data_IF_486653262529
#
_entry.id   IF_486653262529
#
_cell.length_a   1.000
_cell.length_b   1.000
_cell.length_c   1.000
_cell.angle_alpha   90.00
_cell.angle_beta   90.00
_cell.angle_gamma   90.00
#
_symmetry.space_group_name_H-M   'P 1'
#
loop_
_entity.id
_entity.type
_entity.pdbx_description
1 polymer ?
#
# COMPACT_ATOMS: atom_id res chain seq x y z
N UNK A 1 2.26 25.23 -1.04
CA UNK A 1 1.59 23.73 -0.78
C UNK A 1 0.29 23.52 0.51
N UNK A 2 0.35 24.23 1.34
CA UNK A 2 -0.20 24.43 2.88
C UNK A 2 -1.65 25.40 2.13
N UNK A 3 -1.94 26.38 1.33
CA UNK A 3 -2.73 26.97 1.12
C UNK A 3 -3.49 25.96 0.11
N UNK A 4 -3.16 25.02 -0.90
CA UNK A 4 -3.59 23.96 -1.52
C UNK A 4 -3.97 22.77 -1.10
N UNK A 5 -3.07 22.32 0.18
CA UNK A 5 -3.73 21.25 1.04
C UNK A 5 -5.58 21.44 1.79
N UNK A 6 -5.67 20.38 1.38
CA UNK A 6 -7.61 20.77 1.77
C UNK A 6 -7.85 20.11 2.76
N UNK A 7 -7.16 19.40 3.31
CA UNK A 7 -6.94 18.46 4.44
C UNK A 7 -7.36 19.43 5.73
N UNK A 8 -7.32 20.19 6.25
CA UNK A 8 -7.48 21.42 6.89
C UNK A 8 -8.28 21.76 7.27
N UNK A 9 -9.21 21.84 5.78
CA UNK A 9 -10.32 22.72 5.34
C UNK A 9 -11.39 21.78 5.38
N UNK A 10 -11.72 20.35 5.73
CA UNK A 10 -12.77 19.21 5.84
C UNK A 10 -13.82 19.66 6.68
N UNK A 11 -14.23 20.87 6.90
CA UNK A 11 -15.29 21.27 8.02
C UNK A 11 -16.54 21.67 7.24
N UNK A 12 -17.37 21.30 8.06
CA UNK A 12 -18.46 21.67 7.38
C UNK A 12 -19.42 21.29 6.17
N UNK A 13 -18.54 20.18 5.98
CA UNK A 13 -18.98 19.24 5.45
C UNK A 13 -20.77 18.54 5.19
N UNK A 14 -21.67 19.16 4.41
CA UNK A 14 -23.40 18.53 4.88
C UNK A 14 -23.54 17.72 3.47
N UNK A 15 -22.93 17.14 2.75
CA UNK A 15 -23.00 16.63 1.63
C UNK A 15 -22.62 15.20 1.91
N UNK A 16 -23.49 13.89 1.14
CA UNK A 16 -22.87 12.57 1.13
C UNK A 16 -21.54 12.22 0.80
N UNK A 17 -20.25 12.06 0.94
CA UNK A 17 -19.18 11.63 0.79
C UNK A 17 -18.93 9.96 0.22
N UNK A 18 -18.70 10.23 -0.65
CA UNK A 18 -18.40 8.20 -0.96
C UNK A 18 -16.51 8.86 -1.36
N UNK A 19 -15.58 8.78 -0.66
CA UNK A 19 -14.03 8.51 -0.70
C UNK A 19 -13.60 7.20 -1.23
N UNK A 20 -13.15 7.60 -2.04
CA UNK A 20 -12.39 6.24 -3.11
C UNK A 20 -10.88 6.41 -2.91
N UNK A 21 -10.09 4.79 -2.97
CA UNK A 21 -8.49 5.16 -2.91
C UNK A 21 -8.14 3.84 -3.47
N UNK A 22 -6.84 3.68 -4.28
CA UNK A 22 -6.51 2.52 -4.75
C UNK A 22 -5.18 1.74 -3.94
N UNK A 23 -4.86 0.85 -3.38
CA UNK A 23 -3.55 0.69 -2.75
C UNK A 23 -2.46 0.47 -3.43
N UNK A 24 -2.52 0.68 -4.68
CA UNK A 24 -1.26 0.58 -5.69
C UNK A 24 -1.40 2.23 -6.20
N UNK A 25 -1.94 3.54 -5.69
CA UNK A 25 -1.91 4.37 -6.52
C UNK A 25 -1.00 5.19 -6.00
N UNK A 26 -0.09 5.18 -7.23
CA UNK A 26 1.35 6.21 -7.53
C UNK A 26 1.31 7.32 -7.39
N UNK A 27 0.21 7.71 -7.37
CA UNK A 27 0.05 9.78 -7.27
C UNK A 27 -0.72 9.97 -6.19
N UNK A 28 -1.43 9.76 -5.63
CA UNK A 28 -1.67 10.45 -4.94
C UNK A 28 -2.18 9.17 -3.18
N UNK A 29 -1.62 8.11 -2.58
CA UNK A 29 -1.77 7.44 -2.03
C UNK A 29 -2.45 7.60 -0.33
N UNK A 30 -1.88 8.99 -0.32
CA UNK A 30 -2.52 9.66 1.35
C UNK A 30 -3.56 10.56 0.93
N UNK A 31 -3.95 11.24 -0.22
CA UNK A 31 -5.21 11.86 0.34
C UNK A 31 -6.49 11.71 0.33
N UNK A 32 -6.60 10.63 -0.37
CA UNK A 32 -7.96 10.02 0.17
C UNK A 32 -8.46 9.41 2.11
N UNK A 33 -7.14 8.51 1.75
CA UNK A 33 -7.52 8.14 3.15
C UNK A 33 -7.77 9.38 4.24
N UNK A 34 -7.07 10.59 4.34
CA UNK A 34 -6.91 11.72 5.27
C UNK A 34 -8.10 12.84 5.19
N UNK A 35 -8.49 12.82 3.64
CA UNK A 35 -9.92 13.26 3.71
C UNK A 35 -10.80 12.64 4.27
N UNK A 36 -10.98 11.40 4.07
CA UNK A 36 -11.91 9.87 4.98
C UNK A 36 -12.07 10.24 6.33
N UNK A 37 -10.44 10.60 6.67
CA UNK A 37 -10.70 10.64 8.34
C UNK A 37 -10.79 11.55 9.07
N UNK A 38 -10.42 13.11 8.35
CA UNK A 38 -10.83 14.70 8.14
C UNK A 38 -12.11 14.78 8.49
N UNK A 39 -12.86 13.87 7.75
CA UNK A 39 -14.37 14.06 7.45
C UNK A 39 -15.09 13.34 8.75
N UNK A 40 -14.68 12.12 9.35
CA UNK A 40 -14.99 11.89 10.10
C UNK A 40 -14.93 12.44 11.70
N UNK A 41 -13.29 12.84 11.73
CA UNK A 41 -13.13 13.81 12.72
C UNK A 41 -13.98 15.02 13.20
N UNK A 42 -14.43 15.23 12.00
CA UNK A 42 -14.40 16.99 11.92
C UNK A 42 -16.24 17.25 11.79
N UNK A 43 -17.05 16.12 10.85
CA UNK A 43 -17.81 16.03 10.63
C UNK A 43 -19.40 15.51 10.87
N UNK A 44 -19.23 15.19 12.21
CA UNK A 44 -19.89 14.06 12.80
C UNK A 44 -21.46 14.05 12.63
N UNK A 45 -21.97 12.99 11.68
CA UNK A 45 -23.48 12.65 11.41
C UNK A 45 -23.41 12.69 9.68
N UNK A 46 -22.48 13.15 9.15
CA UNK A 46 -22.68 13.38 7.82
C UNK A 46 -22.65 11.92 7.62
N UNK A 47 -23.67 11.37 6.29
CA UNK A 47 -22.85 10.12 5.83
C UNK A 47 -21.05 10.23 4.47
N UNK A 48 -20.29 9.31 5.63
CA UNK A 48 -19.21 9.63 4.85
C UNK A 48 -18.81 8.10 4.67
N UNK A 49 -17.90 7.41 3.88
CA UNK A 49 -18.11 6.21 3.28
C UNK A 49 -16.28 6.16 2.50
N UNK A 50 -15.84 4.74 2.81
CA UNK A 50 -14.18 4.62 2.44
C UNK A 50 -14.43 3.68 1.25
N UNK A 51 -14.03 3.46 0.22
CA UNK A 51 -13.81 2.27 -0.73
C UNK A 51 -12.50 2.20 -1.08
N UNK A 52 -11.68 1.03 -0.76
CA UNK A 52 -10.39 1.34 -1.51
C UNK A 52 -10.31 -0.44 -1.96
N UNK A 53 -10.14 -0.29 -3.58
CA UNK A 53 -9.76 -1.46 -4.41
C UNK A 53 -7.81 -1.35 -4.15
N UNK A 54 -7.55 -2.77 -4.97
CA UNK A 54 -6.60 -2.80 -5.52
C UNK A 54 -6.03 -2.48 -6.74
N UNK A 55 -6.34 -0.75 -7.10
CA UNK A 55 -6.15 0.09 -8.06
C UNK A 55 -4.74 1.14 -7.98
N UNK A 56 -4.35 0.91 -9.40
CA UNK A 56 -3.70 2.19 -9.40
C UNK A 56 -4.39 3.32 -9.87
N UNK A 57 -3.55 4.50 -9.70
CA UNK A 57 -4.42 5.67 -10.18
C UNK A 57 -5.65 6.19 -11.22
N UNK A 58 -6.68 6.41 -10.56
CA UNK A 58 -7.45 5.84 -11.64
C UNK A 58 -8.42 4.45 -12.13
N UNK A 59 -7.57 3.57 -11.59
CA UNK A 59 -7.83 2.20 -11.78
C UNK A 59 -9.15 1.81 -11.67
N UNK A 60 -10.20 2.31 -10.58
CA UNK A 60 -11.39 2.04 -10.32
C UNK A 60 -12.34 2.56 -11.44
N UNK A 61 -12.12 3.18 -12.31
CA UNK A 61 -12.81 4.04 -13.67
C UNK A 61 -12.59 3.39 -15.20
N UNK A 62 -10.48 3.65 -14.95
CA UNK A 62 -10.53 2.95 -16.23
C UNK A 62 -9.49 1.53 -16.67
N UNK A 63 -9.87 0.84 -15.75
CA UNK A 63 -9.72 -1.11 -16.06
C UNK A 63 -11.04 -1.17 -15.50
N UNK A 64 -11.15 -2.87 -15.70
CA UNK A 64 -11.86 -3.66 -14.93
C UNK A 64 -11.24 -4.40 -13.26
N UNK A 65 -10.60 -3.72 -13.15
CA UNK A 65 -9.28 -3.75 -11.41
C UNK A 65 -9.07 -5.57 -11.90
N UNK A 66 -9.23 -6.39 -12.67
CA UNK A 66 -8.70 -8.13 -12.17
C UNK A 66 -7.32 -8.34 -11.86
N UNK A 67 -6.27 -7.23 -12.50
CA UNK A 67 -4.95 -7.11 -12.43
C UNK A 67 -4.63 -6.07 -11.90
N UNK A 68 -2.88 -5.81 -11.96
CA UNK A 68 -1.84 -4.92 -12.17
C UNK A 68 -0.45 -5.78 -12.12
N UNK A 69 0.05 -5.69 -13.44
CA UNK A 69 0.59 -5.99 -13.62
C UNK A 69 0.73 -7.58 -14.32
N UNK A 70 1.33 -8.90 -13.45
CA UNK A 70 1.11 -10.24 -13.43
C UNK A 70 0.10 -10.16 -12.44
N UNK A 71 0.43 -9.09 -11.10
CA UNK A 71 -0.81 -9.75 -10.10
C UNK A 71 -2.13 -9.65 -10.67
N UNK A 72 -2.40 -10.70 -10.20
CA UNK A 72 -4.14 -11.00 -10.08
C UNK A 72 -5.16 -11.13 -9.29
N UNK A 73 -6.10 -9.82 -9.38
CA UNK A 73 -6.65 -10.29 -7.97
C UNK A 73 -8.18 -10.95 -8.03
N UNK A 74 -8.08 -11.75 -9.15
CA UNK A 74 -9.51 -13.11 -9.38
C UNK A 74 -10.73 -12.48 -9.53
N UNK A 75 -10.75 -11.16 -9.36
CA UNK A 75 -12.33 -10.71 -9.53
C UNK A 75 -12.35 -9.27 -10.16
N UNK A 76 -13.24 -9.13 -10.94
CA UNK A 76 -13.02 -7.29 -11.61
C UNK A 76 -13.45 -6.28 -10.62
N UNK A 77 -12.91 -5.85 -10.21
CA UNK A 77 -13.02 -5.21 -8.20
C UNK A 77 -13.57 -3.77 -9.10
N UNK A 78 -12.97 -3.39 -10.50
CA UNK A 78 -13.52 -2.17 -10.90
C UNK A 78 -14.68 -2.49 -11.43
N UNK A 79 -15.78 -3.29 -12.01
CA UNK A 79 -17.09 -3.72 -12.14
C UNK A 79 -17.74 -3.74 -10.87
N UNK A 80 -17.23 -4.62 -9.86
CA UNK A 80 -17.83 -4.71 -8.63
C UNK A 80 -18.36 -3.71 -7.83
N UNK A 81 -17.36 -2.70 -7.88
CA UNK A 81 -17.65 -1.35 -7.25
C UNK A 81 -18.20 -0.26 -7.88
N UNK A 82 -18.46 0.00 -9.22
CA UNK A 82 -19.05 0.83 -10.44
C UNK A 82 -21.06 0.19 -9.85
N UNK A 83 -20.68 -0.75 -10.02
CA UNK A 83 -22.09 -2.15 -10.10
C UNK A 83 -22.93 -1.74 -8.82
N UNK A 84 -21.99 -2.21 -7.72
CA UNK A 84 -22.83 -2.00 -6.32
C UNK A 84 -22.98 -1.31 -5.40
N UNK A 85 -21.37 -0.27 -5.75
CA UNK A 85 -21.38 1.07 -4.95
C UNK A 85 -21.59 2.13 -5.54
N UNK A 86 -20.87 2.46 -6.41
CA UNK A 86 -20.63 3.76 -7.37
C UNK A 86 -21.96 4.29 -7.60
N UNK A 87 -22.64 3.44 -8.92
CA UNK A 87 -23.95 3.58 -9.56
C UNK A 87 -25.00 3.41 -8.13
N UNK A 88 -25.36 2.72 -7.17
CA UNK A 88 -26.32 3.12 -5.85
C UNK A 88 -26.23 4.38 -5.14
N UNK A 89 -24.62 5.11 -4.89
CA UNK A 89 -24.32 6.09 -4.17
C UNK A 89 -25.48 6.84 -4.99
N UNK A 90 -25.29 7.03 -6.22
CA UNK A 90 -25.69 8.30 -6.98
C UNK A 90 -27.08 8.59 -7.10
N UNK A 91 -27.66 7.23 -7.33
CA UNK A 91 -28.73 6.88 -7.58
C UNK A 91 -29.77 7.08 -6.25
N UNK A 92 -28.84 6.75 -5.08
CA UNK A 92 -29.78 6.88 -4.06
C UNK A 92 -29.84 8.67 -3.39
N UNK A 93 -28.73 8.97 -3.83
CA UNK A 93 -28.53 10.61 -3.17
C UNK A 93 -28.98 12.09 -4.20
N UNK A 94 -28.79 11.67 -5.88
CA UNK A 94 -28.73 12.25 -6.75
C UNK A 94 -30.55 12.14 -7.63
N UNK A 95 -31.01 10.87 -7.33
CA UNK A 95 -32.32 10.56 -8.04
C UNK A 95 -33.25 10.41 -7.47
N UNK A 96 -33.09 10.00 -5.74
CA UNK A 96 -33.80 9.68 -4.59
C UNK A 96 -34.63 7.80 -5.28
N UNK A 97 -33.58 7.24 -5.69
CA UNK A 97 -34.03 5.90 -6.32
C UNK A 97 -32.91 4.48 -5.41
N UNK A 98 -33.91 3.62 -5.16
CA UNK A 98 -33.20 2.66 -4.37
C UNK A 98 -33.24 3.13 -3.31
N UNK A 99 -32.16 2.10 -2.80
CA UNK A 99 -31.25 1.81 -1.22
C UNK A 99 -29.96 2.20 -1.20
N UNK A 100 -29.23 2.58 -0.44
CA UNK A 100 -28.44 2.88 -0.49
C UNK A 100 -27.43 2.28 1.10
N UNK A 101 -27.44 1.51 1.47
CA UNK A 101 -26.46 1.00 2.82
C UNK A 101 -25.58 0.49 2.86
N UNK A 102 -24.33 1.37 2.66
CA UNK A 102 -22.87 0.87 2.70
C UNK A 102 -22.17 0.38 3.98
N UNK A 103 -21.39 -0.43 3.92
CA UNK A 103 -20.42 -0.27 5.55
C UNK A 103 -19.90 1.21 5.44
N UNK A 104 -19.32 1.41 6.34
CA UNK A 104 -18.51 2.46 6.93
C UNK A 104 -17.13 2.13 5.65
N UNK A 105 -16.61 1.45 5.43
CA UNK A 105 -15.32 0.97 4.45
C UNK A 105 -15.42 -0.31 4.29
N UNK A 106 -15.40 -0.25 2.71
CA UNK A 106 -15.13 -1.50 2.05
C UNK A 106 -13.71 -1.48 1.38
N UNK A 107 -13.28 -1.93 2.06
CA UNK A 107 -11.67 -2.75 1.98
C UNK A 107 -11.10 -3.87 0.93
N UNK A 108 -10.55 -3.98 -0.24
CA UNK A 108 -10.12 -4.74 -0.96
C UNK A 108 -9.01 -5.72 -0.28
N UNK A 109 -8.40 -6.74 0.20
CA UNK A 109 -7.58 -7.47 0.89
C UNK A 109 -6.96 -7.90 -0.51
N UNK A 110 -5.90 -7.68 -0.91
CA UNK A 110 -4.79 -7.91 -2.08
C UNK A 110 -3.71 -9.29 -1.80
N UNK A 111 -4.03 -9.96 -0.63
CA UNK A 111 -3.80 -11.36 -0.61
C UNK A 111 -4.84 -12.57 -0.55
N UNK A 112 -5.68 -11.69 -0.40
CA UNK A 112 -7.12 -12.96 -0.16
C UNK A 112 -7.88 -12.74 -0.89
N UNK A 113 -7.36 -11.71 -2.03
CA UNK A 113 -8.65 -11.39 -3.03
C UNK A 113 -9.71 -11.25 -2.89
N UNK A 114 -10.16 -10.51 -2.03
CA UNK A 114 -11.16 -10.17 -1.35
C UNK A 114 -12.08 -8.68 -0.95
N UNK A 115 -12.78 -8.61 -0.97
CA UNK A 115 -13.59 -7.45 -0.36
C UNK A 115 -13.93 -7.62 1.35
N UNK A 116 -13.96 -6.60 1.82
CA UNK A 116 -14.11 -6.70 3.36
C UNK A 116 -14.78 -5.48 3.77
N UNK A 117 -16.24 -5.45 4.35
CA UNK A 117 -16.94 -5.04 5.00
C UNK A 117 -16.30 -4.40 6.17
N UNK A 118 -16.07 -3.15 6.73
CA UNK A 118 -15.40 -2.64 8.06
C UNK A 118 -16.37 -1.96 8.62
N UNK A 119 -15.92 -1.76 10.15
CA UNK A 119 -17.04 -0.31 10.34
C UNK A 119 -16.24 0.59 11.01
N UNK A 120 -14.73 0.59 10.69
CA UNK A 120 -14.24 2.01 10.64
C UNK A 120 -12.45 1.67 10.04
N UNK A 121 -11.69 2.60 9.52
CA UNK A 121 -10.81 2.59 9.48
C UNK A 121 -9.81 3.32 10.31
N UNK A 122 -8.42 3.19 10.76
CA UNK A 122 -7.86 1.40 10.53
C UNK A 122 -9.17 0.47 11.12
N UNK A 123 -9.12 -0.94 11.12
CA UNK A 123 -10.23 -2.10 11.18
C UNK A 123 -9.67 -2.24 13.33
N UNK A 124 -11.38 -1.65 13.59
CA UNK A 124 -11.22 -1.39 15.21
C UNK A 124 -10.53 -2.95 15.95
N UNK A 125 -10.30 -4.30 15.47
CA UNK A 125 -10.22 -5.06 15.90
C UNK A 125 -8.63 -5.38 15.20
N UNK A 126 -8.18 -4.91 14.55
CA UNK A 126 -6.30 -4.65 14.56
C UNK A 126 -5.96 -4.77 15.65
N UNK A 127 -4.29 -5.45 15.73
CA UNK A 127 -3.69 -5.30 16.44
C UNK A 127 -2.34 -4.65 15.83
N UNK A 128 -1.72 -3.61 16.74
CA UNK A 128 -0.24 -3.35 16.39
C UNK A 128 0.81 -4.59 16.10
N UNK A 129 1.41 -5.04 15.43
CA UNK A 129 2.78 -5.58 15.41
C UNK A 129 4.14 -5.15 15.28
N UNK A 130 4.79 -5.44 15.81
CA UNK A 130 6.04 -5.36 15.75
C UNK A 130 7.12 -6.38 14.60
N UNK A 131 7.81 -5.69 13.59
CA UNK A 131 8.61 -6.58 12.91
C UNK A 131 9.99 -5.64 13.37
N UNK A 132 10.99 -6.69 13.82
CA UNK A 132 12.49 -6.49 14.09
C UNK A 132 13.10 -6.69 13.16
N UNK A 133 13.67 -6.10 12.73
CA UNK A 133 14.97 -6.07 11.88
C UNK A 133 16.45 -6.87 12.33
N UNK A 134 16.83 -7.83 12.09
CA UNK A 134 18.10 -8.40 12.57
C UNK A 134 19.12 -8.44 11.89
N UNK A 135 20.53 -8.31 12.30
CA UNK A 135 22.03 -8.26 11.85
C UNK A 135 22.19 -9.43 10.86
N UNK A 136 21.40 -10.73 10.99
CA UNK A 136 21.54 -11.95 9.93
C UNK A 136 20.72 -12.09 8.85
N UNK A 137 19.72 -10.50 9.05
CA UNK A 137 18.76 -10.89 7.50
C UNK A 137 17.41 -10.82 8.34
N UNK A 138 17.32 -11.66 8.76
CA UNK A 138 16.73 -11.71 9.29
C UNK A 138 15.07 -10.59 9.74
N UNK A 139 13.74 -11.00 10.00
CA UNK A 139 12.89 -9.66 10.26
C UNK A 139 11.81 -10.99 11.27
N UNK A 140 11.78 -10.34 12.45
CA UNK A 140 11.20 -11.35 13.36
C UNK A 140 10.23 -10.74 14.03
N UNK A 141 9.66 -11.41 14.77
CA UNK A 141 8.02 -10.74 15.79
C UNK A 141 8.55 -10.15 17.10
N UNK A 142 9.57 -11.10 18.04
CA UNK A 142 10.37 -10.68 19.24
C UNK A 142 10.81 -9.73 18.94
N UNK A 143 10.75 -8.98 20.23
CA UNK A 143 12.35 -7.77 20.45
C UNK A 143 13.61 -8.19 20.36
N UNK A 144 14.97 -7.92 19.99
CA UNK A 144 16.13 -8.27 20.04
C UNK A 144 16.38 -8.58 21.45
N UNK A 145 17.37 -9.40 21.54
CA UNK A 145 18.43 -9.45 22.75
C UNK A 145 18.93 -8.40 23.02
N UNK A 146 19.49 -7.79 24.20
CA UNK A 146 20.54 -6.93 24.48
C UNK A 146 21.83 -6.73 24.01
N UNK A 147 22.32 -7.92 23.07
CA UNK A 147 23.75 -8.12 22.78
C UNK A 147 23.02 -8.13 21.03
N UNK A 148 21.85 -8.45 20.40
CA UNK A 148 21.96 -7.81 18.78
C UNK A 148 21.28 -6.36 18.97
N UNK A 149 20.98 -5.88 19.83
CA UNK A 149 20.23 -4.56 19.99
C UNK A 149 21.36 -3.37 19.46
N UNK A 150 22.82 -4.00 19.70
CA UNK A 150 23.96 -3.26 19.53
C UNK A 150 24.31 -3.53 18.26
N UNK A 151 24.13 -4.39 17.62
CA UNK A 151 24.52 -4.49 15.98
C UNK A 151 23.82 -3.77 15.25
N UNK A 152 24.46 -3.37 14.05
CA UNK A 152 24.14 -2.65 13.16
C UNK A 152 24.67 -2.83 11.42
N UNK A 153 23.79 -2.81 10.63
CA UNK A 153 24.31 -3.54 9.27
C UNK A 153 24.53 -1.93 8.52
N UNK A 154 25.08 -1.63 7.89
CA UNK A 154 26.05 -1.06 6.96
C UNK A 154 26.14 -1.11 5.57
N UNK A 155 26.01 -0.19 4.75
CA UNK A 155 26.20 -0.23 3.07
C UNK A 155 26.76 0.94 2.74
N UNK A 156 27.39 1.16 1.38
CA UNK A 156 27.53 2.70 0.79
C UNK A 156 26.87 2.83 0.14
N UNK A 157 25.94 4.04 0.29
CA UNK A 157 24.91 4.82 -0.60
C UNK A 157 26.29 5.68 -1.57
N UNK A 158 26.21 5.72 -3.22
CA UNK A 158 26.61 5.92 -3.91
C UNK A 158 25.95 6.55 -4.85
N UNK A 159 25.81 8.16 -4.64
CA UNK A 159 24.83 9.28 -5.24
C UNK A 159 25.11 9.12 -6.97
N UNK A 160 26.40 8.66 -7.43
CA UNK A 160 26.91 8.42 -8.88
C UNK A 160 26.09 7.26 -9.08
N UNK A 161 25.62 5.98 -8.29
CA UNK A 161 25.16 4.99 -8.24
C UNK A 161 24.34 4.22 -7.66
N UNK A 162 22.97 4.82 -7.71
CA UNK A 162 21.94 5.28 -7.31
C UNK A 162 21.09 3.63 -7.44
N UNK A 163 20.47 3.30 -6.73
CA UNK A 163 19.33 2.23 -6.35
C UNK A 163 18.39 2.49 -7.51
N UNK A 164 18.32 1.96 -8.44
CA UNK A 164 16.82 2.48 -9.63
C UNK A 164 15.89 1.76 -8.49
N UNK A 165 14.71 2.85 -9.01
CA UNK A 165 13.08 2.38 -8.39
C UNK A 165 12.27 1.66 -9.14
N UNK A 166 13.21 1.02 -10.51
CA UNK A 166 12.31 0.12 -11.26
C UNK A 166 14.07 -0.25 -12.23
N UNK A 167 13.22 -1.70 -12.24
CA UNK A 167 14.32 -2.07 -13.22
C UNK A 167 14.34 -1.73 -14.98
N UNK A 168 12.46 -1.45 -15.12
CA UNK A 168 12.87 -1.53 -16.69
C UNK A 168 13.48 0.46 -17.20
N UNK A 169 13.39 0.21 -17.95
CA UNK A 169 14.05 1.06 -19.13
C UNK A 169 13.23 1.98 -19.33
N UNK A 170 12.78 3.17 -18.99
CA UNK A 170 11.19 3.34 -20.00
C UNK A 170 11.44 4.87 -20.01
N UNK A 171 10.53 5.61 -20.59
CA UNK A 171 10.22 7.24 -20.99
C UNK A 171 9.93 7.71 -19.85
N UNK A 172 8.41 7.09 -19.59
CA UNK A 172 7.69 7.36 -18.49
C UNK A 172 7.46 6.53 -17.86
N UNK A 173 7.39 7.05 -16.41
CA UNK A 173 7.01 6.17 -15.38
C UNK A 173 5.90 5.43 -15.72
N UNK A 174 5.84 4.26 -15.48
CA UNK A 174 5.16 3.17 -15.47
C UNK A 174 4.28 2.96 -13.85
N UNK A 175 2.85 2.52 -14.12
CA UNK A 175 2.31 2.09 -13.25
C UNK A 175 2.47 1.21 -12.21
N UNK A 176 2.92 0.21 -13.09
CA UNK A 176 3.80 -1.56 -12.57
C UNK A 176 4.19 -1.75 -11.81
N UNK A 177 5.20 -0.32 -12.25
CA UNK A 177 6.12 -0.12 -10.36
C UNK A 177 5.62 -0.62 -9.11
N UNK A 178 4.38 -0.09 -8.77
CA UNK A 178 3.87 -0.26 -7.67
C UNK A 178 3.83 -1.67 -7.28
N UNK A 179 3.75 -3.04 -8.33
CA UNK A 179 3.66 -4.37 -7.95
C UNK A 179 4.88 -4.76 -8.48
N UNK A 180 5.80 -4.19 -9.04
CA UNK A 180 6.95 -4.68 -9.69
C UNK A 180 7.98 -5.52 -8.50
N UNK A 181 8.59 -6.38 -9.41
CA UNK A 181 9.39 -7.74 -8.36
C UNK A 181 10.56 -6.99 -7.91
N UNK A 182 11.01 -7.08 -6.74
CA UNK A 182 12.28 -6.12 -5.99
C UNK A 182 12.91 -6.91 -5.83
N UNK A 183 13.46 -8.19 -6.77
CA UNK A 183 14.70 -8.80 -6.74
C UNK A 183 15.61 -7.95 -7.23
N UNK A 184 15.29 -7.21 -8.19
CA UNK A 184 16.56 -6.23 -8.99
C UNK A 184 17.26 -5.62 -8.06
N UNK A 185 16.90 -5.17 -7.06
CA UNK A 185 17.16 -3.80 -5.82
C UNK A 185 18.06 -5.01 -4.63
N UNK A 186 17.36 -6.18 -4.27
CA UNK A 186 17.48 -7.19 -3.47
C UNK A 186 19.35 -7.79 -3.83
N UNK A 187 19.30 -7.19 -4.92
CA UNK A 187 20.75 -8.15 -5.50
C UNK A 187 21.99 -7.32 -5.20
N UNK A 188 21.74 -5.94 -4.91
CA UNK A 188 22.61 -4.50 -4.52
C UNK A 188 23.52 -5.10 -3.64
N UNK A 189 25.01 -4.35 -3.30
CA UNK A 189 25.09 -4.23 -2.11
C UNK A 189 24.85 -3.12 -1.21
N UNK A 190 24.07 -2.23 -2.04
CA UNK A 190 23.89 -0.86 -1.06
C UNK A 190 22.06 -1.20 -1.02
N UNK A 191 21.43 -2.18 -0.72
CA UNK A 191 20.32 -2.48 0.08
C UNK A 191 20.31 -3.60 0.77
N UNK A 192 19.76 -3.20 2.00
CA UNK A 192 19.70 -3.85 3.00
C UNK A 192 18.13 -4.99 3.43
N UNK A 193 18.04 -6.59 3.37
CA UNK A 193 17.12 -7.09 3.56
C UNK A 193 16.97 -8.07 4.07
N UNK A 194 15.71 -8.28 4.80
CA UNK A 194 14.98 -8.29 6.01
C UNK A 194 13.89 -9.57 5.50
N UNK A 195 13.75 -10.72 6.21
CA UNK A 195 12.98 -11.35 5.59
C UNK A 195 12.28 -12.21 6.88
N UNK A 196 11.05 -12.37 7.05
CA UNK A 196 10.58 -13.62 7.94
C UNK A 196 11.28 -15.36 7.51
N UNK A 197 11.16 -16.54 8.26
CA UNK A 197 10.80 -17.54 7.79
C UNK A 197 9.30 -17.85 7.09
N UNK A 198 9.61 -18.49 5.88
CA UNK A 198 7.70 -19.31 5.46
C UNK A 198 6.90 -19.23 6.22
N UNK A 199 6.13 -18.20 6.43
CA UNK A 199 4.76 -17.90 7.08
C UNK A 199 4.14 -19.04 6.79
N UNK A 200 3.72 -19.95 8.35
CA UNK A 200 2.52 -21.03 8.52
C UNK A 200 1.46 -20.58 8.95
N UNK A 201 0.97 -19.86 9.01
CA UNK A 201 -0.22 -19.22 8.79
C UNK A 201 -0.90 -17.72 7.80
N UNK A 202 -1.86 -17.47 7.88
CA UNK A 202 -2.33 -16.36 6.58
C UNK A 202 -2.00 -15.00 7.61
N UNK A 203 -1.18 -13.70 7.63
CA UNK A 203 -1.25 -12.79 8.08
C UNK A 203 -1.42 -12.01 7.18
N UNK A 204 -2.96 -11.42 8.09
CA UNK A 204 -3.40 -10.07 7.08
C UNK A 204 -2.99 -8.62 7.84
N UNK A 205 -2.60 -7.85 6.88
CA UNK A 205 -2.04 -6.57 7.54
C UNK A 205 -2.82 -5.41 6.68
N UNK A 206 -3.30 -4.58 7.91
CA UNK A 206 -4.25 -3.68 7.32
C UNK A 206 -4.36 -2.42 8.21
N UNK A 207 -4.36 -1.08 7.97
CA UNK A 207 -3.55 -0.15 8.87
C UNK A 207 -3.04 0.39 8.41
N UNK A 208 -1.93 1.52 8.84
CA UNK A 208 -0.83 2.51 8.60
C UNK A 208 0.12 1.32 8.96
N UNK A 209 1.36 1.52 8.20
CA UNK A 209 2.42 1.18 8.34
C UNK A 209 3.44 2.08 9.00
N UNK A 210 4.14 1.79 10.44
CA UNK A 210 5.26 2.74 10.38
C UNK A 210 6.09 2.54 10.51
N UNK A 211 7.40 3.30 10.81
CA UNK A 211 8.62 2.56 10.82
C UNK A 211 9.12 3.20 11.85
N UNK A 212 10.34 3.05 12.70
CA UNK A 212 10.91 3.12 13.33
C UNK A 212 12.51 2.64 13.00
N UNK A 213 13.46 3.41 12.74
CA UNK A 213 14.47 3.39 12.23
C UNK A 213 15.96 3.75 13.20
N UNK A 214 16.75 3.10 13.93
CA UNK A 214 17.84 4.11 14.04
C UNK A 214 18.72 4.29 13.25
N UNK A 215 19.45 5.45 12.46
CA UNK A 215 20.15 5.30 11.25
C UNK A 215 21.14 6.33 11.64
N UNK A 216 22.26 5.96 11.08
CA UNK A 216 23.61 7.16 11.31
C UNK A 216 23.88 7.07 9.60
N UNK A 217 24.69 7.88 9.30
CA UNK A 217 25.45 8.17 7.83
C UNK A 217 26.89 9.02 8.45
N UNK A 218 27.82 8.91 7.70
CA UNK A 218 29.34 9.65 7.94
C UNK A 218 28.76 10.93 6.97
N UNK A 219 28.23 11.11 6.58
CA UNK A 219 27.27 12.39 5.46
C UNK A 219 26.74 13.51 6.55
N UNK A 220 25.98 14.69 5.71
CA UNK A 220 25.43 15.28 6.29
C UNK A 220 23.79 15.10 6.33
N UNK A 221 23.70 14.29 5.58
CA UNK A 221 21.64 14.31 4.91
C UNK A 221 22.27 12.98 4.54
N UNK A 222 20.80 12.58 4.16
CA UNK A 222 20.36 11.41 3.67
C UNK A 222 19.07 11.13 3.16
N UNK A 223 18.31 10.13 2.37
CA UNK A 223 17.10 9.43 1.96
C UNK A 223 17.45 8.43 2.46
N UNK A 224 16.14 7.68 2.97
CA UNK A 224 15.63 6.30 2.99
C UNK A 224 14.60 5.98 3.12
N UNK A 225 14.86 4.78 2.00
CA UNK A 225 13.84 4.20 1.39
C UNK A 225 13.31 2.78 1.91
N UNK A 226 12.14 2.94 2.54
CA UNK A 226 11.63 1.61 3.12
C UNK A 226 10.46 1.01 2.58
N UNK A 227 10.98 -0.55 2.29
CA UNK A 227 9.86 -1.27 1.00
C UNK A 227 8.99 -2.25 2.02
N UNK A 228 7.89 -2.77 1.97
CA UNK A 228 7.35 -3.72 2.62
C UNK A 228 6.46 -4.54 1.31
N UNK A 229 7.48 -5.86 1.85
CA UNK A 229 7.44 -6.82 0.45
C UNK A 229 6.91 -8.03 1.05
N UNK A 230 6.11 -8.48 -0.29
CA UNK A 230 5.26 -10.01 0.01
C UNK A 230 6.15 -10.80 -0.93
N UNK A 231 6.89 -11.72 -0.26
CA UNK A 231 7.52 -12.90 -0.69
C UNK A 231 6.87 -14.43 -1.24
N UNK A 232 6.51 -14.23 -2.75
CA UNK A 232 5.63 -15.36 -3.07
C UNK A 232 6.42 -16.87 -2.89
N UNK A 233 5.44 -17.60 -2.68
CA UNK A 233 5.99 -19.13 -2.79
C UNK A 233 7.12 -19.78 -3.96
N UNK A 234 8.16 -20.39 -3.47
CA UNK A 234 8.96 -20.98 -5.00
C UNK A 234 8.57 -21.23 -5.94
N UNK A 235 7.25 -21.76 -5.88
CA UNK A 235 6.31 -22.85 -6.71
C UNK A 235 4.95 -22.26 -7.53
N UNK A 236 5.00 -20.76 -7.04
CA UNK A 236 3.93 -20.08 -7.00
C UNK A 236 3.71 -19.94 -8.54
N UNK A 237 2.10 -19.70 -9.14
CA UNK A 237 2.20 -19.97 -10.63
C UNK A 237 2.31 -19.08 -11.39
N UNK A 238 2.37 -19.51 -12.14
CA UNK A 238 2.22 -17.78 -13.71
C UNK A 238 0.80 -17.71 -14.26
N UNK A 239 0.92 -16.15 -14.51
CA UNK A 239 -0.79 -16.04 -14.28
C UNK A 239 -1.31 -16.06 -16.11
N UNK A 240 -2.02 -16.72 -16.09
CA UNK A 240 -2.70 -16.98 -17.74
C UNK A 240 -1.99 -15.79 -18.54
N UNK A 241 -2.42 -14.44 -18.45
CA UNK A 241 -1.40 -13.67 -19.00
C UNK A 241 -0.30 -12.93 -18.72
N UNK A 242 0.73 -13.24 -19.62
CA UNK A 242 2.20 -12.52 -18.86
C UNK A 242 2.26 -11.27 -19.45
N UNK A 243 2.34 -10.05 -18.35
CA UNK A 243 2.05 -8.73 -18.48
C UNK A 243 3.36 -8.36 -18.45
N UNK A 244 4.42 -8.87 -17.74
CA UNK A 244 5.89 -8.50 -17.56
C UNK A 244 6.50 -10.05 -17.55
N UNK A 245 7.66 -9.99 -18.34
CA UNK A 245 8.51 -11.43 -18.70
C UNK A 245 9.39 -11.48 -17.42
N UNK A 246 8.81 -11.86 -16.30
CA UNK A 246 9.04 -12.23 -14.77
C UNK A 246 8.55 -13.75 -13.94
N UNK A 247 9.34 -14.71 -13.87
CA UNK A 247 8.50 -15.81 -13.31
C UNK A 247 8.15 -15.28 -11.77
N UNK A 248 6.82 -16.14 -11.39
CA UNK A 248 6.48 -15.91 -10.17
C UNK A 248 6.60 -16.47 -8.78
N UNK A 249 7.40 -17.53 -9.34
CA UNK A 249 7.96 -18.40 -8.25
C UNK A 249 8.94 -17.51 -7.86
N UNK A 250 9.01 -17.42 -6.24
CA UNK A 250 10.02 -16.32 -5.03
C UNK A 250 9.66 -15.04 -5.51
N UNK A 251 8.70 -14.18 -6.25
CA UNK A 251 8.37 -12.93 -6.87
C UNK A 251 8.25 -12.27 -5.34
N UNK A 252 9.32 -11.22 -5.59
CA UNK A 252 9.34 -10.05 -4.44
C UNK A 252 8.44 -9.16 -4.62
N UNK A 253 6.86 -8.96 -4.74
CA UNK A 253 5.97 -8.10 -4.98
C UNK A 253 6.20 -6.87 -4.14
N UNK A 254 6.38 -5.88 -4.38
CA UNK A 254 6.07 -4.50 -3.60
C UNK A 254 4.44 -4.32 -3.35
N UNK A 255 4.80 -4.39 -2.25
CA UNK A 255 2.88 -4.30 -1.08
C UNK A 255 3.06 -2.60 -0.64
N UNK A 256 4.29 -1.90 -0.03
CA UNK A 256 4.38 -0.11 -0.08
C UNK A 256 5.60 -0.19 -0.01
N UNK A 257 5.79 1.20 -0.21
CA UNK A 257 7.44 1.61 -0.37
C UNK A 257 6.87 3.25 0.25
N UNK A 258 7.94 3.60 0.82
CA UNK A 258 7.92 5.23 1.39
C UNK A 258 9.67 5.78 1.62
N UNK A 259 9.35 6.92 0.92
CA UNK A 259 10.81 7.59 1.04
C UNK A 259 10.46 8.69 2.85
N UNK A 260 11.96 8.64 3.14
CA UNK A 260 11.78 9.68 4.18
C UNK A 260 13.30 10.32 4.21
N UNK A 261 13.17 11.67 3.59
CA UNK A 261 13.82 12.31 3.70
C UNK A 261 14.55 12.83 5.29
N UNK A 262 15.88 12.67 5.22
CA UNK A 262 16.64 13.28 6.66
C UNK A 262 16.40 14.75 6.83
N UNK A 263 16.20 15.04 8.02
CA UNK A 263 16.10 16.94 8.06
C UNK A 263 17.05 16.98 9.17
N UNK A 264 18.25 17.65 8.67
CA UNK A 264 19.20 18.07 9.39
C UNK A 264 18.45 19.67 10.34
#
# INVERSE_FOLDING_TARGET
WQRRNIIPHMNGVQAAVMTVAGWFDAEDPYGPIEIYESIEARNPGTPNTLVVGPWFHGGWVRSEGDHLGNVSFETRTSRYYQEKVDLPFFQYYLKDEGRFDPPEVLAFASGSNAWHELDAWPPAGAREVDFYLRGDGRLAFDPPTATESQAADSYLSDPMNPVPYTREITIERTREYMVEDQRFADRRPDVLSYRTDVLTEDVTLAGPVAVDLYVSTTGTDADVVVKVIDVYPSDASEPEEKYMDVPMGGYQMLVRAEIMRGKS
#
